data_IF_836842318610
#
_entry.id   IF_836842318610
#
_cell.length_a   1.000
_cell.length_b   1.000
_cell.length_c   1.000
_cell.angle_alpha   90.00
_cell.angle_beta   90.00
_cell.angle_gamma   90.00
#
_symmetry.space_group_name_H-M   'P 1'
#
loop_
_entity.id
_entity.type
_entity.pdbx_description
1 polymer ?
#
# COMPACT_ATOMS: atom_id res chain seq x y z
N UNK A 1 -10.48 -0.32 -10.23
CA UNK A 1 -8.63 0.80 -10.17
C UNK A 1 -7.98 -0.08 -10.66
N UNK A 2 -8.11 -1.12 -10.89
CA UNK A 2 -7.46 -2.54 -10.79
C UNK A 2 -6.71 -2.74 -12.20
N UNK A 3 -6.58 -1.78 -13.17
CA UNK A 3 -6.24 -1.13 -13.93
C UNK A 3 -5.12 -0.04 -14.20
N UNK A 4 -5.36 0.34 -13.15
CA UNK A 4 -3.93 1.37 -12.32
C UNK A 4 -3.37 0.76 -11.84
N UNK A 5 -3.88 -0.58 -11.18
CA UNK A 5 -3.03 -0.89 -10.23
C UNK A 5 -2.13 -2.51 -10.76
N UNK A 6 -2.48 -2.79 -11.75
CA UNK A 6 -2.10 -3.58 -12.64
C UNK A 6 -2.59 -4.83 -12.24
N UNK A 7 -3.34 -5.01 -11.50
CA UNK A 7 -4.49 -6.38 -11.12
C UNK A 7 -5.64 -6.55 -11.79
N UNK A 8 -5.55 -5.93 -12.88
CA UNK A 8 -6.76 -6.41 -13.80
C UNK A 8 -6.64 -7.36 -14.69
N UNK A 9 -7.03 -8.89 -14.61
CA UNK A 9 -6.46 -9.67 -15.36
C UNK A 9 -7.38 -10.08 -16.54
N UNK A 10 -8.61 -9.90 -16.43
CA UNK A 10 -9.61 -10.27 -17.35
C UNK A 10 -9.63 -9.30 -18.51
N UNK A 11 -10.45 -9.22 -19.72
CA UNK A 11 -10.47 -8.04 -20.48
C UNK A 11 -9.47 -7.33 -21.78
N UNK A 12 -10.04 -6.14 -22.55
CA UNK A 12 -9.16 -5.52 -22.83
C UNK A 12 -8.78 -4.39 -22.27
N UNK A 13 -7.00 -4.22 -22.36
CA UNK A 13 -6.65 -3.03 -21.85
C UNK A 13 -6.31 -2.35 -23.08
N UNK A 14 -6.94 -0.80 -23.42
CA UNK A 14 -5.66 -0.51 -24.08
C UNK A 14 -5.79 0.90 -23.76
N UNK A 15 -4.89 1.74 -24.59
CA UNK A 15 -4.29 3.05 -24.15
C UNK A 15 -3.32 3.11 -23.24
N UNK A 16 -2.75 4.06 -23.23
CA UNK A 16 -1.14 4.38 -22.59
C UNK A 16 -1.72 5.16 -21.63
N UNK A 17 -0.74 4.99 -20.13
CA UNK A 17 -1.03 5.32 -18.68
C UNK A 17 0.27 6.22 -18.72
N UNK A 18 0.41 7.50 -18.12
CA UNK A 18 1.82 8.40 -18.24
C UNK A 18 1.21 8.76 -16.56
N UNK A 19 2.22 9.20 -15.60
CA UNK A 19 2.46 9.32 -14.65
C UNK A 19 3.21 10.54 -14.34
N UNK A 20 2.65 11.86 -14.31
CA UNK A 20 4.20 12.98 -14.33
C UNK A 20 4.61 13.33 -15.82
N UNK A 21 3.78 12.53 -16.86
CA UNK A 21 4.62 13.06 -18.12
C UNK A 21 5.32 11.79 -18.41
N UNK A 22 5.46 10.49 -17.72
CA UNK A 22 6.61 9.52 -18.09
C UNK A 22 5.88 8.41 -18.02
N UNK A 23 5.82 7.33 -19.03
CA UNK A 23 5.07 6.09 -19.13
C UNK A 23 5.19 5.71 -18.12
N UNK A 24 4.42 4.74 -17.49
CA UNK A 24 3.76 3.93 -16.63
C UNK A 24 4.72 2.72 -16.67
N UNK A 25 5.25 2.76 -15.72
CA UNK A 25 6.40 1.38 -15.59
C UNK A 25 5.68 0.40 -14.36
N UNK A 26 5.29 -0.91 -14.60
CA UNK A 26 4.15 -1.42 -13.67
C UNK A 26 5.45 -1.79 -12.28
N UNK A 27 6.26 -2.54 -12.33
CA UNK A 27 7.27 -3.05 -11.37
C UNK A 27 7.65 -2.40 -10.19
N UNK A 28 8.15 -0.90 -11.01
CA UNK A 28 8.77 0.32 -10.14
C UNK A 28 7.40 0.81 -9.63
N UNK A 29 6.25 0.57 -10.09
CA UNK A 29 5.19 2.12 -10.04
C UNK A 29 4.87 1.42 -8.36
N UNK A 30 4.86 -0.19 -8.70
CA UNK A 30 3.87 -0.69 -7.30
C UNK A 30 4.57 -0.88 -6.07
N UNK A 31 5.92 0.03 -6.28
CA UNK A 31 6.62 0.61 -4.97
C UNK A 31 6.12 1.77 -4.48
N UNK A 32 5.88 2.59 -5.01
CA UNK A 32 5.48 3.91 -4.80
C UNK A 32 4.02 4.44 -4.88
N UNK A 33 3.39 3.67 -5.22
CA UNK A 33 1.61 3.60 -5.14
C UNK A 33 1.66 2.73 -3.97
N UNK A 34 0.09 3.38 -3.02
CA UNK A 34 -0.93 2.38 -2.45
C UNK A 34 -2.00 1.96 -2.88
N UNK A 35 -2.84 0.88 -3.09
CA UNK A 35 -3.65 0.20 -3.65
C UNK A 35 -4.85 -0.38 -2.51
N UNK A 36 -5.87 0.22 -1.68
CA UNK A 36 -6.83 -0.39 -1.23
C UNK A 36 -7.71 -1.39 -2.03
N UNK A 37 -7.83 -2.33 -1.58
CA UNK A 37 -9.32 -2.92 -2.09
C UNK A 37 -10.55 -2.69 -1.72
N UNK A 38 -11.44 -2.78 -2.21
CA UNK A 38 -13.28 -2.94 -1.81
C UNK A 38 -13.26 -3.58 -0.15
N UNK A 39 -13.09 -4.73 -0.55
CA UNK A 39 -12.94 -5.42 0.83
C UNK A 39 -11.47 -5.93 1.46
N UNK A 40 -11.72 -5.12 2.33
CA UNK A 40 -10.53 -5.58 3.21
C UNK A 40 -10.78 -6.88 3.66
N UNK A 41 -8.79 -7.31 4.02
CA UNK A 41 -8.71 -8.57 4.17
C UNK A 41 -7.91 -8.46 5.84
N UNK A 42 -8.23 -8.79 6.75
CA UNK A 42 -7.76 -8.63 8.30
C UNK A 42 -7.80 -9.90 8.55
N UNK A 43 -7.04 -10.57 9.74
CA UNK A 43 -6.98 -10.89 10.68
C UNK A 43 -7.89 -10.93 11.81
N UNK A 44 -8.89 -11.69 12.25
CA UNK A 44 -10.16 -11.48 13.36
C UNK A 44 -9.26 -11.60 14.56
N UNK A 45 -7.90 -12.04 14.62
CA UNK A 45 -7.55 -12.44 15.74
C UNK A 45 -6.32 -11.46 16.41
N UNK A 46 -6.20 -10.38 15.27
CA UNK A 46 -5.29 -9.19 16.01
C UNK A 46 -5.83 -7.95 15.68
N UNK A 47 -5.59 -6.66 16.70
CA UNK A 47 -5.46 -5.43 16.85
C UNK A 47 -5.18 -4.62 15.49
N UNK A 48 -6.00 -3.70 15.42
CA UNK A 48 -5.90 -2.63 14.13
C UNK A 48 -3.92 -1.96 14.49
N UNK A 49 -4.02 -1.87 15.94
CA UNK A 49 -2.63 -1.13 16.06
C UNK A 49 -1.55 -2.18 15.85
N UNK A 50 -1.48 -3.71 16.24
CA UNK A 50 -0.85 -5.30 15.29
C UNK A 50 -0.88 -4.94 14.25
N UNK A 51 -1.85 -5.05 13.04
CA UNK A 51 -2.07 -5.09 12.05
C UNK A 51 -1.31 -4.21 11.21
N UNK A 52 -1.16 -2.28 11.44
CA UNK A 52 -0.19 -1.72 11.23
C UNK A 52 1.01 -1.33 11.62
N UNK A 53 1.37 -1.76 13.12
CA UNK A 53 2.96 -2.43 13.44
C UNK A 53 3.24 -3.61 12.24
N UNK A 54 2.21 -4.33 11.79
CA UNK A 54 3.15 -5.47 11.11
C UNK A 54 3.13 -5.05 9.83
N UNK A 55 2.73 -4.38 9.35
CA UNK A 55 2.52 -3.47 8.13
C UNK A 55 3.48 -2.73 8.08
N UNK A 56 4.07 -2.16 9.19
CA UNK A 56 5.27 -1.27 9.23
C UNK A 56 6.42 -1.68 8.78
N UNK A 57 6.89 -2.97 9.68
CA UNK A 57 7.97 -3.69 9.45
C UNK A 57 8.17 -4.66 8.35
N UNK A 58 6.91 -4.56 7.28
CA UNK A 58 7.51 -5.48 6.22
C UNK A 58 7.81 -3.91 4.75
N UNK A 59 7.07 -3.11 5.22
CA UNK A 59 6.89 -1.99 4.32
C UNK A 59 8.30 -0.81 4.16
N UNK A 60 8.65 -0.49 5.55
CA UNK A 60 9.85 0.39 5.71
C UNK A 60 10.96 -0.50 6.13
N UNK A 61 12.28 0.74 5.44
CA UNK A 61 13.49 0.25 6.01
C UNK A 61 14.22 -0.43 7.24
N UNK A 62 14.73 -1.17 7.40
CA UNK A 62 15.45 -1.99 8.64
C UNK A 62 15.80 -0.87 8.98
N UNK A 63 16.71 0.60 8.52
CA UNK A 63 17.50 1.10 8.69
C UNK A 63 16.72 2.68 9.79
N UNK A 64 15.30 2.47 10.03
CA UNK A 64 14.54 3.35 10.29
C UNK A 64 14.30 2.99 12.10
N UNK A 65 14.64 4.04 13.14
CA UNK A 65 14.49 3.56 14.42
C UNK A 65 12.97 3.36 14.80
N UNK A 66 13.12 2.23 15.93
CA UNK A 66 12.07 1.17 16.31
C UNK A 66 10.74 2.46 16.65
N UNK A 67 11.69 3.69 17.71
CA UNK A 67 10.70 4.61 17.75
C UNK A 67 10.15 5.43 16.72
N UNK A 68 10.78 5.65 15.44
CA UNK A 68 10.20 6.03 14.47
C UNK A 68 9.00 5.36 13.63
N UNK A 69 9.12 4.20 13.74
CA UNK A 69 8.36 3.16 13.14
C UNK A 69 6.90 3.19 14.14
N UNK A 70 6.61 2.70 15.16
CA UNK A 70 6.07 2.80 16.70
C UNK A 70 5.18 4.64 16.25
N UNK A 71 5.78 5.60 15.98
CA UNK A 71 5.35 6.87 16.13
C UNK A 71 4.40 6.96 14.34
N UNK A 72 5.18 6.24 13.59
CA UNK A 72 4.12 6.39 11.78
C UNK A 72 3.01 5.27 12.50
N UNK A 73 3.08 4.18 12.76
CA UNK A 73 1.79 2.95 13.48
C UNK A 73 1.04 4.07 14.56
N UNK A 74 1.52 4.84 15.42
CA UNK A 74 0.67 5.25 16.29
C UNK A 74 -0.61 6.42 15.49
N UNK A 75 -0.09 7.49 14.83
CA UNK A 75 -0.48 8.36 13.48
C UNK A 75 -1.30 8.05 12.60
N UNK A 76 -1.02 6.73 11.76
CA UNK A 76 -1.71 5.73 11.04
C UNK A 76 -3.06 5.35 11.50
N UNK A 77 -2.69 4.73 12.86
CA UNK A 77 -3.97 4.51 13.92
C UNK A 77 -5.12 5.67 13.72
N UNK A 78 -4.84 6.48 14.17
CA UNK A 78 -5.32 7.95 14.61
C UNK A 78 -6.39 8.36 13.14
N UNK A 79 -5.49 7.83 12.33
CA UNK A 79 -6.36 8.55 11.29
C UNK A 79 -7.52 7.40 9.97
N UNK A 80 -7.35 5.86 11.02
CA UNK A 80 -8.38 4.76 10.29
C UNK A 80 -9.59 4.92 10.70
N UNK A 81 -10.05 5.99 11.15
CA UNK A 81 -11.71 6.56 11.22
C UNK A 81 -12.43 6.68 10.20
#
# INVERSE_FOLDING_TARGET
>A
MDVLAGRKMWGYIGGSITISGYPKKQETFARVYGYCEQNDIHSPHVTVYESLLYSAWLQLSREINSETRKMTTHCQSEHVL
#
